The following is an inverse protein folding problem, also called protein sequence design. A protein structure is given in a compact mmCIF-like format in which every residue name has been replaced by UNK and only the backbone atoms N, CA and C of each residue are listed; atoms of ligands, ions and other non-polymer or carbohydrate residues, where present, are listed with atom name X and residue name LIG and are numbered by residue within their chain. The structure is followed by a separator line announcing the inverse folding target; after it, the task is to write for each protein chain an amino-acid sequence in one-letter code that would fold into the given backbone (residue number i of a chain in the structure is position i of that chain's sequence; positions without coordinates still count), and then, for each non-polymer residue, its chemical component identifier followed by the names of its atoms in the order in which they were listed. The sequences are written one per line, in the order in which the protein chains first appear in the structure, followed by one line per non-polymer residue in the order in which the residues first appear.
data_IF_874322998992
#
_entry.id   IF_874322998992
#
_cell.length_a   1.000
_cell.length_b   1.000
_cell.length_c   1.000
_cell.angle_alpha   90.00
_cell.angle_beta   90.00
_cell.angle_gamma   90.00
#
_symmetry.space_group_name_H-M   'P 1'
#
loop_
_entity.id
_entity.type
_entity.pdbx_description
1 polymer ?
#
# COMPACT_ATOMS: atom_id res chain seq x y z
N UNK A 1 -21.20 -7.55 -7.04
CA UNK A 1 -19.99 -6.76 -7.70
C UNK A 1 -19.15 -7.74 -8.15
N UNK A 2 -18.48 -8.19 -9.62
CA UNK A 2 -17.65 -8.68 -9.59
C UNK A 2 -16.45 -8.32 -9.48
N UNK A 3 -15.00 -9.19 -8.78
CA UNK A 3 -14.20 -8.63 -8.74
C UNK A 3 -13.94 -7.75 -6.55
N UNK A 4 -14.95 -8.02 -5.90
CA UNK A 4 -14.77 -7.08 -4.76
C UNK A 4 -15.29 -8.54 -3.75
N UNK A 5 -15.17 -8.97 -2.85
CA UNK A 5 -15.99 -9.72 -1.30
C UNK A 5 -15.65 -9.16 -0.26
N UNK A 6 -17.34 -8.54 -0.30
CA UNK A 6 -16.98 -7.72 0.83
C UNK A 6 -17.36 -8.59 2.12
N UNK A 7 -17.08 -7.94 3.69
CA UNK A 7 -16.91 -8.93 4.76
C UNK A 7 -18.21 -8.46 5.50
N UNK A 8 -18.32 -9.11 6.81
CA UNK A 8 -19.49 -8.52 7.47
C UNK A 8 -18.91 -9.36 9.03
N UNK A 9 -19.53 -8.87 10.12
CA UNK A 9 -18.92 -9.59 11.09
C UNK A 9 -19.07 -11.42 11.07
N UNK A 10 -19.26 -11.89 10.46
CA UNK A 10 -19.36 -13.18 10.36
C UNK A 10 -18.08 -14.13 9.73
N UNK A 11 -17.90 -12.93 8.78
CA UNK A 11 -16.64 -13.33 7.91
C UNK A 11 -15.17 -13.01 8.60
N UNK A 12 -15.27 -12.73 10.11
CA UNK A 12 -14.01 -12.53 10.43
C UNK A 12 -14.32 -12.53 11.90
N UNK A 13 -15.70 -13.10 12.57
CA UNK A 13 -15.94 -13.55 13.74
C UNK A 13 -14.76 -14.44 14.67
N UNK A 14 -14.50 -15.43 13.66
CA UNK A 14 -13.57 -16.32 13.92
C UNK A 14 -12.06 -16.53 14.22
N UNK A 15 -11.68 -14.83 14.21
CA UNK A 15 -10.43 -14.44 13.77
C UNK A 15 -10.09 -13.75 15.26
N UNK A 16 -11.13 -13.29 15.58
CA UNK A 16 -11.07 -12.48 16.80
C UNK A 16 -11.39 -13.31 18.06
N UNK A 17 -10.48 -13.46 19.11
CA UNK A 17 -10.07 -13.84 19.97
C UNK A 17 -10.69 -12.87 21.00
N UNK A 18 -11.82 -13.68 21.67
CA UNK A 18 -12.54 -12.50 22.64
C UNK A 18 -11.37 -13.29 24.46
N UNK A 19 -11.60 -11.68 25.57
CA UNK A 19 -10.88 -12.02 26.36
C UNK A 19 -12.02 -11.71 27.48
N UNK A 20 -12.66 -12.23 28.91
CA UNK A 20 -13.05 -11.36 29.55
C UNK A 20 -12.49 -9.99 30.23
N UNK A 21 -13.43 -9.01 30.38
CA UNK A 21 -12.72 -7.75 30.73
C UNK A 21 -12.09 -7.05 30.07
N UNK A 22 -11.89 -7.41 28.34
CA UNK A 22 -11.16 -6.75 27.53
C UNK A 22 -12.29 -6.15 26.15
N UNK A 23 -11.95 -5.89 25.17
CA UNK A 23 -12.66 -5.28 24.44
C UNK A 23 -11.82 -5.09 22.83
N UNK A 24 -11.80 -6.21 21.99
CA UNK A 24 -11.27 -6.33 20.81
C UNK A 24 -11.21 -4.96 20.04
N UNK A 25 -10.28 -4.93 18.69
CA UNK A 25 -10.68 -3.67 18.14
C UNK A 25 -11.73 -4.57 17.08
N UNK A 26 -11.49 -5.89 16.49
CA UNK A 26 -12.74 -6.38 15.66
C UNK A 26 -14.41 -6.81 16.69
N UNK A 27 -14.14 -6.39 17.17
CA UNK A 27 -15.83 -6.40 17.59
C UNK A 27 -16.52 -5.28 17.85
N UNK A 28 -15.52 -3.96 17.61
CA UNK A 28 -16.22 -2.90 17.16
C UNK A 28 -16.04 -2.10 15.99
N UNK A 29 -15.60 -2.79 15.14
CA UNK A 29 -14.72 -2.54 13.55
C UNK A 29 -16.01 -2.14 12.61
N UNK A 30 -16.60 -1.22 12.33
CA UNK A 30 -17.50 -0.78 11.33
C UNK A 30 -17.37 -1.89 9.72
N UNK A 31 -18.72 -2.01 9.40
CA UNK A 31 -19.21 -2.72 8.20
C UNK A 31 -20.24 -2.36 7.46
N UNK A 32 -20.10 -2.27 5.73
CA UNK A 32 -21.08 -1.91 5.23
C UNK A 32 -21.65 -3.13 3.91
N UNK A 33 -23.06 -3.22 3.48
CA UNK A 33 -23.14 -3.87 3.00
C UNK A 33 -23.05 -3.98 1.84
N UNK A 34 -22.83 -2.88 1.16
CA UNK A 34 -22.67 -2.31 -0.49
C UNK A 34 -21.69 -1.05 -0.61
N UNK A 35 -21.15 -0.23 -1.49
CA UNK A 35 -20.42 0.33 -1.97
C UNK A 35 -21.13 1.64 -1.62
N UNK A 36 -22.24 1.81 -1.92
CA UNK A 36 -23.59 2.82 -1.66
C UNK A 36 -23.31 3.87 -0.52
N UNK A 37 -23.18 2.58 0.58
CA UNK A 37 -23.48 2.85 1.92
C UNK A 37 -22.36 3.77 2.39
N UNK A 38 -21.01 3.30 2.10
CA UNK A 38 -20.13 4.17 2.47
C UNK A 38 -20.08 5.65 2.38
N UNK A 39 -21.13 6.67 1.93
CA UNK A 39 -20.99 7.96 1.63
C UNK A 39 -21.93 7.96 3.15
N UNK A 40 -22.46 7.33 3.44
CA UNK A 40 -23.76 7.70 4.87
C UNK A 40 -23.13 6.97 6.22
N UNK A 41 -22.07 6.47 6.39
CA UNK A 41 -21.08 6.50 7.47
C UNK A 41 -20.27 7.49 7.86
N UNK A 42 -20.55 7.49 9.87
CA UNK A 42 -19.12 8.44 10.40
C UNK A 42 -17.64 8.43 9.87
N UNK A 43 -17.40 6.47 9.91
CA UNK A 43 -15.91 6.10 9.75
C UNK A 43 -15.76 6.97 8.60
N UNK A 44 -14.44 7.80 8.85
CA UNK A 44 -13.61 8.27 7.66
C UNK A 44 -12.58 7.30 7.08
N UNK A 45 -12.07 6.16 7.40
CA UNK A 45 -11.54 5.03 6.93
C UNK A 45 -11.70 4.20 6.45
N UNK A 46 -11.47 3.15 5.01
CA UNK A 46 -12.38 2.20 4.56
C UNK A 46 -10.77 1.04 4.43
N UNK A 47 -10.63 0.48 5.14
CA UNK A 47 -9.78 -0.50 5.09
C UNK A 47 -10.18 -2.10 4.11
N UNK A 48 -9.27 -2.08 3.27
CA UNK A 48 -9.44 -3.80 2.61
C UNK A 48 -8.18 -3.97 1.75
N UNK A 49 -8.25 -5.30 1.55
CA UNK A 49 -7.00 -6.21 1.17
C UNK A 49 -6.62 -6.44 -0.63
N UNK A 50 -5.49 -6.19 -0.94
CA UNK A 50 -5.31 -6.93 -2.47
C UNK A 50 -4.44 -8.49 -1.92
N UNK A 51 -5.24 -9.14 -1.84
CA UNK A 51 -4.36 -10.60 -1.90
C UNK A 51 -3.79 -11.29 -3.05
N UNK A 52 -2.85 -10.53 -3.32
CA UNK A 52 -2.10 -11.19 -5.08
C UNK A 52 -0.60 -11.17 -4.52
N UNK A 53 0.19 -11.65 -5.54
CA UNK A 53 1.67 -11.46 -5.69
C UNK A 53 2.17 -11.74 -7.19
N UNK A 54 0.86 -11.89 -8.13
CA UNK A 54 1.35 -12.05 -9.66
C UNK A 54 2.57 -11.26 -9.36
N UNK A 55 2.24 -9.77 -9.27
CA UNK A 55 3.39 -8.43 -10.17
C UNK A 55 4.27 -8.48 -9.83
N UNK A 56 4.23 -8.96 -8.50
CA UNK A 56 6.17 -9.28 -7.64
C UNK A 56 6.77 -10.34 -8.68
N UNK A 57 6.25 -11.30 -9.21
CA UNK A 57 6.60 -12.61 -9.53
C UNK A 57 6.89 -12.50 -11.26
N UNK A 58 6.07 -11.26 -11.60
CA UNK A 58 6.07 -10.67 -13.41
C UNK A 58 7.40 -9.79 -13.27
N UNK A 59 8.10 -9.36 -12.02
CA UNK A 59 9.08 -8.65 -11.69
C UNK A 59 10.28 -9.38 -11.24
N UNK A 60 10.40 -10.62 -11.48
CA UNK A 60 11.28 -11.85 -11.00
C UNK A 60 11.56 -11.60 -9.38
N UNK A 61 10.55 -11.14 -8.73
CA UNK A 61 10.74 -11.40 -7.61
C UNK A 61 10.17 -12.07 -6.62
N UNK A 62 10.13 -12.45 -5.19
CA UNK A 62 9.59 -13.75 -4.70
C UNK A 62 7.99 -13.47 -4.10
N UNK A 63 7.48 -14.70 -4.08
CA UNK A 63 6.22 -14.77 -4.16
C UNK A 63 6.16 -14.49 -2.48
N UNK A 64 4.69 -14.15 -1.39
CA UNK A 64 4.62 -14.20 -0.53
C UNK A 64 3.65 -12.76 -0.52
N UNK A 65 4.04 -12.16 -0.65
CA UNK A 65 2.73 -10.26 -0.60
C UNK A 65 1.22 -11.11 -0.71
N UNK A 66 0.82 -12.00 -1.22
CA UNK A 66 -1.07 -12.77 -1.52
C UNK A 66 -1.31 -12.92 0.31
N UNK A 67 -0.65 -13.12 1.50
CA UNK A 67 -0.84 -13.36 2.22
C UNK A 67 -0.66 -12.04 3.35
N UNK A 68 -0.41 -11.02 2.92
CA UNK A 68 -0.03 -9.78 4.13
C UNK A 68 -1.62 -9.25 4.57
N UNK A 69 -2.63 -9.59 3.76
CA UNK A 69 -3.93 -9.72 4.34
C UNK A 69 -4.71 -10.16 5.39
N UNK A 70 -4.40 -11.39 5.50
CA UNK A 70 -5.00 -12.30 6.39
C UNK A 70 -3.63 -12.33 7.08
N UNK A 71 -2.52 -12.03 7.37
CA UNK A 71 -1.52 -11.60 9.27
C UNK A 71 -1.94 -10.08 9.09
N UNK A 72 -2.29 -9.08 8.32
CA UNK A 72 -2.83 -8.34 9.13
C UNK A 72 -4.32 -8.25 9.96
N UNK A 73 -5.32 -9.00 9.29
CA UNK A 73 -6.35 -9.02 9.97
C UNK A 73 -6.28 -9.85 11.22
N UNK A 74 -5.19 -10.85 10.92
CA UNK A 74 -5.60 -11.60 12.50
C UNK A 74 -4.62 -11.54 13.31
N UNK A 75 -3.96 -10.04 13.14
CA UNK A 75 -3.34 -8.87 14.69
C UNK A 75 -4.62 -7.64 14.69
N UNK A 76 -4.78 -7.24 13.60
CA UNK A 76 -5.54 -6.12 14.06
C UNK A 76 -7.34 -6.37 14.45
N UNK A 77 -7.16 -6.98 14.48
CA UNK A 77 -8.78 -7.42 15.04
C UNK A 77 -8.97 -7.94 16.51
N UNK A 78 -7.41 -8.33 16.53
CA UNK A 78 -7.01 -8.97 18.24
C UNK A 78 -6.51 -7.47 19.02
N UNK A 79 -6.20 -6.24 18.28
CA UNK A 79 -5.25 -5.36 19.18
C UNK A 79 -6.80 -4.34 20.36
N UNK A 80 -6.17 -4.20 21.33
CA UNK A 80 -7.46 -3.49 21.98
C UNK A 80 -7.85 -2.00 21.68
N UNK A 81 -9.19 -2.23 21.95
CA UNK A 81 -10.02 -1.37 21.74
C UNK A 81 -10.32 0.06 23.11
N UNK A 82 -9.34 0.36 22.62
CA UNK A 82 -9.54 2.01 23.62
C UNK A 82 -10.04 3.48 22.88
N UNK A 83 -9.44 4.50 23.49
CA UNK A 83 -9.42 6.20 23.29
C UNK A 83 -8.62 6.14 21.73
N UNK A 84 -7.24 5.62 21.87
CA UNK A 84 -6.25 6.01 21.00
C UNK A 84 -6.20 5.02 19.67
N UNK A 85 -7.53 3.94 19.64
CA UNK A 85 -7.56 3.26 18.44
C UNK A 85 -8.76 3.15 17.48
N UNK A 86 -9.61 3.49 18.25
CA UNK A 86 -10.53 4.10 17.37
C UNK A 86 -11.39 3.49 16.28
N UNK A 87 -11.90 1.92 16.52
CA UNK A 87 -12.07 1.13 15.15
C UNK A 87 -13.49 1.36 14.54
N UNK A 88 -14.40 2.13 15.58
CA UNK A 88 -15.51 3.09 15.11
C UNK A 88 -15.50 3.74 13.79
N UNK A 89 -14.43 4.54 13.54
CA UNK A 89 -13.67 5.55 12.39
C UNK A 89 -13.19 4.86 11.25
N UNK A 90 -13.17 3.41 11.01
CA UNK A 90 -13.00 2.34 10.27
C UNK A 90 -13.51 1.44 9.72
N UNK A 91 -13.62 1.62 8.15
CA UNK A 91 -14.67 0.26 7.34
C UNK A 91 -13.91 -0.62 6.90
N UNK A 92 -14.40 -1.96 7.72
CA UNK A 92 -14.04 -3.25 7.24
C UNK A 92 -14.20 -3.63 6.25
N UNK A 93 -13.82 -3.25 4.79
CA UNK A 93 -14.79 -3.38 3.60
C UNK A 93 -14.79 -5.22 3.28
N UNK A 94 -13.26 -4.97 3.50
CA UNK A 94 -13.27 -6.88 2.57
C UNK A 94 -11.70 -7.35 1.40
N UNK A 95 -11.98 -7.91 0.63
CA UNK A 95 -10.62 -8.14 -0.48
C UNK A 95 -11.04 -7.61 -2.08
N UNK A 96 -9.97 -7.33 -2.38
CA UNK A 96 -10.47 -7.74 -4.03
C UNK A 96 -10.09 -9.26 -4.36
N UNK A 97 -11.10 -9.46 -4.70
CA UNK A 97 -11.34 -11.01 -5.31
C UNK A 97 -9.90 -11.08 -6.31
N UNK A 98 -9.18 -11.68 -6.07
CA UNK A 98 -8.00 -12.04 -6.88
C UNK A 98 -7.51 -13.78 -7.12
N UNK A 99 -8.63 -14.22 -6.57
CA UNK A 99 -8.37 -15.83 -6.83
C UNK A 99 -8.42 -16.22 -8.60
N UNK A 100 -9.17 -15.86 -9.45
CA UNK A 100 -9.04 -16.30 -10.49
C UNK A 100 -7.79 -15.87 -10.95
N UNK A 101 -7.15 -14.83 -11.01
CA UNK A 101 -5.91 -14.28 -11.99
C UNK A 101 -4.90 -15.08 -10.59
N UNK A 102 -4.87 -15.74 -9.48
CA UNK A 102 -3.81 -16.35 -9.01
C UNK A 102 -3.62 -17.28 -9.31
N UNK A 103 -4.87 -18.31 -9.46
CA UNK A 103 -4.96 -19.56 -10.01
C UNK A 103 -4.82 -20.16 -11.38
N UNK A 104 -5.01 -18.95 -12.05
CA UNK A 104 -4.28 -18.71 -13.68
C UNK A 104 -2.98 -18.64 -13.70
N UNK A 105 -2.53 -17.99 -12.43
CA UNK A 105 -0.47 -17.24 -12.59
C UNK A 105 -0.44 -18.70 -11.98
N UNK A 106 -0.87 -19.32 -11.34
CA UNK A 106 -0.25 -20.41 -10.76
C UNK A 106 -0.06 -21.57 -11.80
N UNK A 107 -0.85 -21.70 -13.13
CA UNK A 107 -1.18 -22.51 -13.95
C UNK A 107 -0.20 -21.81 -14.98
N UNK A 108 0.83 -21.04 -15.00
CA UNK A 108 1.15 -20.96 -16.48
C UNK A 108 3.29 -21.21 -16.44
N UNK A 109 3.21 -22.19 -17.30
CA UNK A 109 4.83 -23.13 -17.30
C UNK A 109 5.63 -21.94 -17.28
N UNK A 110 6.77 -21.61 -16.39
CA UNK A 110 7.74 -20.94 -15.62
C UNK A 110 8.59 -20.76 -17.13
N UNK A 111 8.52 -22.14 -18.01
CA UNK A 111 9.42 -22.47 -18.80
C UNK A 111 8.87 -21.53 -20.02
N UNK A 112 7.71 -21.29 -20.04
CA UNK A 112 6.71 -20.02 -21.29
C UNK A 112 8.12 -19.31 -21.48
N UNK A 113 7.85 -19.08 -23.39
CA UNK A 113 8.84 -17.58 -23.43
C UNK A 113 8.00 -16.18 -22.65
N UNK A 114 6.47 -16.78 -23.13
CA UNK A 114 5.56 -15.60 -22.69
C UNK A 114 5.05 -14.97 -21.33
N UNK A 115 6.01 -15.93 -20.24
CA UNK A 115 5.67 -15.93 -18.14
C UNK A 115 5.10 -15.00 -18.01
N UNK A 116 5.84 -14.07 -18.38
CA UNK A 116 6.70 -12.63 -17.85
C UNK A 116 5.49 -11.87 -18.23
N UNK A 117 5.21 -11.98 -19.76
CA UNK A 117 3.79 -11.17 -20.18
C UNK A 117 2.53 -11.88 -19.55
N UNK A 118 2.39 -13.06 -19.73
CA UNK A 118 1.42 -13.46 -19.36
C UNK A 118 1.08 -13.28 -17.87
N UNK A 119 2.06 -12.81 -17.30
CA UNK A 119 1.99 -12.39 -15.62
C UNK A 119 1.47 -11.22 -15.55
N UNK A 120 1.95 -10.06 -16.85
CA UNK A 120 1.69 -8.83 -16.50
C UNK A 120 -0.08 -8.80 -17.62
N UNK A 121 -0.31 -9.50 -17.84
CA UNK A 121 -1.83 -9.94 -18.45
C UNK A 121 -3.36 -9.91 -17.14
N UNK A 122 -2.47 -10.55 -16.12
CA UNK A 122 -2.92 -11.01 -14.75
C UNK A 122 -2.76 -9.52 -13.99
N UNK A 123 -1.62 -9.06 -14.06
CA UNK A 123 -1.96 -7.52 -13.41
C UNK A 123 -2.65 -6.72 -13.93
N UNK A 124 -2.91 -6.16 -15.13
CA UNK A 124 -3.60 -5.53 -15.72
C UNK A 124 -5.25 -5.73 -15.60
N UNK A 125 -5.53 -7.06 -15.24
CA UNK A 125 -7.05 -7.12 -14.80
C UNK A 125 -7.25 -7.04 -12.94
N UNK A 126 -6.05 -6.94 -12.25
CA UNK A 126 -6.39 -6.57 -10.98
C UNK A 126 -6.63 -5.41 -10.92
N UNK A 127 -5.27 -4.25 -11.82
CA UNK A 127 -5.34 -2.78 -11.87
C UNK A 127 -6.50 -2.35 -12.44
N UNK A 128 -7.47 -3.40 -12.90
CA UNK A 128 -8.78 -2.24 -13.18
C UNK A 128 -9.60 -2.51 -12.36
N UNK A 129 -9.63 -3.70 -11.45
CA UNK A 129 -10.49 -3.57 -10.14
C UNK A 129 -10.19 -2.93 -8.69
N UNK A 130 -8.69 -2.76 -8.71
CA UNK A 130 -8.19 -1.84 -7.64
C UNK A 130 -8.95 -0.34 -7.78
N UNK A 131 -8.60 -0.23 -9.18
CA UNK A 131 -8.84 1.50 -9.87
C UNK A 131 -10.38 1.72 -9.59
N UNK A 132 -11.30 0.66 -9.99
CA UNK A 132 -12.43 0.95 -9.68
C UNK A 132 -12.97 0.65 -7.99
N UNK A 133 -12.31 -0.01 -8.00
CA UNK A 133 -12.80 0.19 -6.12
C UNK A 133 -12.62 1.80 -5.43
N UNK A 134 -11.29 1.74 -5.74
CA UNK A 134 -10.33 3.35 -5.40
C UNK A 134 -11.23 4.19 -5.59
N UNK A 135 -12.12 4.28 -6.70
CA UNK A 135 -12.30 5.50 -7.03
C UNK A 135 -13.42 5.96 -6.60
N UNK A 136 -14.91 4.50 -6.18
CA UNK A 136 -15.71 4.58 -5.35
C UNK A 136 -15.59 4.94 -3.89
N UNK A 137 -14.24 4.43 -3.47
CA UNK A 137 -14.13 4.78 -1.96
C UNK A 137 -13.94 6.55 -1.56
N UNK A 138 -12.71 6.71 -2.80
CA UNK A 138 -12.48 8.41 -2.56
C UNK A 138 -13.66 9.25 -3.09
N UNK A 139 -14.66 8.65 -4.37
CA UNK A 139 -15.92 10.18 -4.38
C UNK A 139 -17.03 9.60 -3.37
N UNK A 140 -17.22 8.71 -2.01
CA UNK A 140 -17.63 8.57 -1.47
C UNK A 140 -16.95 9.55 -0.17
N UNK A 141 -15.59 10.10 -0.21
CA UNK A 141 -15.40 11.14 0.96
C UNK A 141 -14.46 9.90 1.80
N UNK A 142 -14.09 9.20 1.24
CA UNK A 142 -13.40 8.11 2.25
C UNK A 142 -11.99 8.08 1.95
N UNK A 143 -11.52 7.82 3.12
CA UNK A 143 -9.46 7.65 2.82
C UNK A 143 -9.80 6.19 2.91
N UNK A 144 -9.17 5.38 1.68
CA UNK A 144 -8.50 4.19 1.61
C UNK A 144 -7.54 3.60 2.33
N UNK A 145 -7.14 2.82 3.35
CA UNK A 145 -6.11 1.86 3.76
C UNK A 145 -5.96 0.76 2.95
N UNK A 146 -5.18 0.66 2.20
CA UNK A 146 -4.51 -0.84 1.30
C UNK A 146 -3.67 -1.23 2.22
N UNK A 147 -4.25 -2.85 1.83
CA UNK A 147 -3.05 -4.26 2.71
C UNK A 147 -2.69 -4.77 1.12
N UNK A 148 -1.30 -4.81 1.18
CA UNK A 148 -0.60 -6.12 0.41
C UNK A 148 -0.87 -6.00 -0.91
N UNK A 149 -0.35 -7.05 -1.58
CA UNK A 149 -0.23 -7.26 -2.75
C UNK A 149 1.15 -6.93 -2.96
N UNK A 150 1.79 -6.73 -4.38
CA UNK A 150 2.90 -5.88 -4.87
C UNK A 150 2.85 -4.78 -4.84
N UNK A 151 3.86 -3.93 -5.33
CA UNK A 151 3.73 -2.52 -5.77
C UNK A 151 3.27 -2.25 -6.93
N UNK A 152 2.93 -3.11 -7.94
CA UNK A 152 2.29 -2.99 -8.86
C UNK A 152 0.72 -2.30 -8.69
N UNK A 153 0.55 -2.12 -7.33
CA UNK A 153 -1.20 -2.12 -7.39
C UNK A 153 -1.34 -0.52 -6.96
N UNK A 154 -0.20 0.07 -6.69
CA UNK A 154 0.53 1.52 -6.73
C UNK A 154 -0.46 2.31 -8.02
N UNK A 155 -0.47 1.64 -9.07
CA UNK A 155 -1.11 2.38 -10.14
C UNK A 155 -2.48 2.06 -10.59
N UNK A 156 -3.41 0.74 -9.47
CA UNK A 156 -4.54 1.32 -9.91
C UNK A 156 -5.02 2.34 -8.51
N UNK A 157 -4.60 2.57 -7.45
CA UNK A 157 -4.16 3.13 -6.52
C UNK A 157 -4.57 4.61 -7.15
N UNK A 158 -3.58 4.97 -7.56
CA UNK A 158 -3.33 6.33 -8.54
C UNK A 158 -4.52 6.58 -9.39
N UNK A 159 -4.58 5.83 -10.59
CA UNK A 159 -5.52 6.05 -11.53
C UNK A 159 -7.30 5.84 -10.67
N UNK A 160 -7.41 5.10 -10.16
CA UNK A 160 -8.44 5.18 -9.08
C UNK A 160 -9.14 6.57 -8.58
N UNK A 161 -7.69 7.01 -7.65
CA UNK A 161 -8.05 8.63 -6.81
C UNK A 161 -8.31 9.38 -7.94
N UNK A 162 -7.10 9.36 -9.15
CA UNK A 162 -7.03 10.44 -9.81
C UNK A 162 -8.31 10.77 -10.78
N UNK A 163 -9.00 9.60 -10.85
CA UNK A 163 -10.66 9.92 -11.17
C UNK A 163 -11.48 10.19 -10.46
N UNK A 164 -11.73 9.64 -9.41
CA UNK A 164 -12.25 10.38 -8.85
C UNK A 164 -12.20 12.05 -8.20
N UNK A 165 -10.77 12.64 -7.79
CA UNK A 165 -10.67 14.03 -8.04
C UNK A 165 -10.16 14.86 -8.77
N UNK A 166 -10.65 13.93 -10.17
CA UNK A 166 -10.56 14.74 -11.79
C UNK A 166 -9.20 15.44 -11.96
N UNK A 167 -8.27 14.58 -11.64
CA UNK A 167 -7.15 15.73 -11.88
C UNK A 167 -5.70 14.63 -11.24
N UNK A 168 -4.33 14.42 -11.88
CA UNK A 168 -3.25 13.61 -11.56
C UNK A 168 -3.69 13.54 -10.43
N UNK A 169 -2.52 12.65 -9.24
CA UNK A 169 -2.71 12.64 -8.10
C UNK A 169 -1.03 12.62 -8.05
N UNK A 170 -0.34 13.27 -7.07
CA UNK A 170 0.71 13.87 -6.26
C UNK A 170 1.28 12.15 -5.88
N UNK A 171 2.12 11.29 -5.46
CA UNK A 171 2.55 10.76 -4.75
C UNK A 171 3.42 10.54 -3.89
N UNK A 172 3.61 10.50 -2.27
CA UNK A 172 4.73 10.62 -1.74
C UNK A 172 5.28 8.78 -1.11
N UNK A 173 6.27 8.42 -1.85
CA UNK A 173 6.32 6.85 -2.01
C UNK A 173 8.00 6.88 -0.94
N UNK A 174 7.79 6.14 0.14
CA UNK A 174 8.51 5.56 1.10
C UNK A 174 9.01 4.14 0.73
N UNK A 175 10.16 4.06 0.22
CA UNK A 175 10.47 2.60 -0.59
C UNK A 175 11.83 3.03 -0.66
N UNK A 176 12.72 1.67 -0.87
CA UNK A 176 14.11 1.42 -1.20
C UNK A 176 14.28 1.48 -2.71
N UNK A 177 13.38 1.13 -3.69
CA UNK A 177 13.44 1.38 -4.68
C UNK A 177 12.36 2.53 -5.61
N UNK A 178 12.67 2.71 -6.66
CA UNK A 178 12.33 3.63 -7.75
C UNK A 178 10.61 3.60 -8.20
N UNK A 179 10.64 2.31 -8.66
CA UNK A 179 9.14 1.44 -9.08
C UNK A 179 9.23 2.32 -10.65
N UNK A 180 9.89 3.05 -11.23
CA UNK A 180 10.12 3.69 -12.85
C UNK A 180 10.84 3.08 -13.89
N UNK A 181 10.57 1.41 -13.61
CA UNK A 181 11.27 0.45 -14.74
C UNK A 181 10.39 0.64 -15.71
N UNK A 182 11.25 0.34 -16.93
CA UNK A 182 10.29 0.81 -18.54
C UNK A 182 9.11 -0.16 -18.48
N UNK A 183 8.33 0.62 -19.67
CA UNK A 183 6.93 0.62 -20.25
C UNK A 183 6.88 -0.64 -20.66
N UNK A 184 7.16 -2.14 -20.35
CA UNK A 184 6.98 -3.57 -20.73
C UNK A 184 5.99 -4.41 -19.91
N UNK A 185 5.57 -5.31 -19.86
CA UNK A 185 4.73 -6.03 -19.44
C UNK A 185 4.49 -5.75 -18.01
N UNK A 186 3.60 -5.14 -17.35
CA UNK A 186 3.00 -5.02 -15.79
C UNK A 186 3.38 -5.97 -14.66
N UNK A 187 4.39 -5.19 -13.98
CA UNK A 187 4.56 -5.80 -12.49
C UNK A 187 4.90 -4.98 -11.75
N UNK A 188 5.67 -5.02 -10.31
CA UNK A 188 5.62 -4.79 -9.38
C UNK A 188 6.66 -3.12 -9.54
N UNK A 189 7.94 -3.27 -10.32
CA UNK A 189 8.74 -2.11 -10.80
C UNK A 189 8.22 -1.13 -11.40
N UNK A 190 7.27 -1.15 -12.09
CA UNK A 190 6.39 0.07 -13.07
C UNK A 190 5.16 0.67 -12.47
N UNK A 191 4.91 0.39 -11.72
CA UNK A 191 3.40 0.88 -11.65
C UNK A 191 3.24 2.37 -11.74
N UNK A 192 4.36 3.01 -11.42
CA UNK A 192 4.55 4.66 -11.45
C UNK A 192 4.26 5.15 -12.81
N UNK A 193 5.31 4.28 -13.84
CA UNK A 193 6.00 4.79 -14.89
C UNK A 193 4.33 4.27 -15.91
N UNK A 194 3.48 3.25 -15.50
CA UNK A 194 2.36 3.30 -16.19
C UNK A 194 1.47 4.42 -16.01
N UNK A 195 1.64 4.48 -14.46
CA UNK A 195 0.91 6.12 -14.00
C UNK A 195 1.03 7.59 -14.75
N UNK A 196 2.37 7.41 -14.87
CA UNK A 196 2.94 8.65 -15.34
C UNK A 196 2.42 8.71 -17.60
N UNK A 197 2.60 7.99 -17.79
CA UNK A 197 2.58 7.69 -19.23
C UNK A 197 0.85 7.90 -19.24
N UNK A 198 -0.17 7.18 -18.55
CA UNK A 198 -1.40 7.03 -18.48
C UNK A 198 -2.01 8.86 -18.04
N UNK A 199 -1.23 9.78 -17.69
CA UNK A 199 -1.87 10.95 -16.96
C UNK A 199 -1.87 11.15 -15.83
N UNK A 200 -2.45 9.82 -15.05
CA UNK A 200 -2.42 10.16 -13.65
C UNK A 200 -1.85 10.29 -12.60
N UNK A 201 -0.27 10.57 -12.61
CA UNK A 201 0.53 10.83 -11.86
C UNK A 201 1.26 12.37 -12.08
N UNK A 202 0.86 13.04 -10.92
CA UNK A 202 1.64 14.37 -10.97
C UNK A 202 2.78 14.74 -10.03
N UNK A 203 2.91 14.91 -9.21
CA UNK A 203 4.72 15.00 -8.39
C UNK A 203 4.65 13.28 -7.98
N UNK A 204 5.87 12.99 -8.35
CA UNK A 204 6.22 11.85 -7.52
C UNK A 204 7.42 11.91 -6.75
N UNK A 205 7.37 11.86 -5.45
CA UNK A 205 8.24 12.26 -4.63
C UNK A 205 8.59 10.54 -3.65
N UNK A 206 10.03 10.27 -3.65
CA UNK A 206 10.47 9.07 -3.40
C UNK A 206 11.71 8.97 -2.01
N UNK A 207 10.94 8.03 -1.46
CA UNK A 207 11.67 8.58 0.14
C UNK A 207 12.52 7.40 0.57
N UNK A 208 13.85 7.16 0.53
CA UNK A 208 14.87 6.52 0.80
C UNK A 208 15.36 5.46 -0.08
N UNK A 209 15.51 5.72 -0.93
CA UNK A 209 15.80 4.62 -2.83
C UNK A 209 17.46 4.58 -2.12
N UNK A 210 17.58 2.94 -2.23
CA UNK A 210 18.70 3.01 -2.18
C UNK A 210 19.84 3.72 -3.42
N UNK A 211 20.72 3.85 -3.66
CA UNK A 211 22.16 3.69 -4.83
C UNK A 211 22.43 3.04 -5.64
N UNK A 212 22.69 1.86 -5.17
CA UNK A 212 22.73 0.83 -5.73
C UNK A 212 21.60 -0.54 -6.21
N UNK A 213 20.70 -0.04 -5.72
CA UNK A 213 19.25 -0.33 -6.29
C UNK A 213 18.75 0.25 -7.33
N UNK A 214 18.78 1.43 -7.93
CA UNK A 214 18.42 2.67 -8.96
C UNK A 214 19.41 2.36 -9.84
N UNK A 215 19.44 2.05 -11.37
CA UNK A 215 19.88 1.58 -12.41
C UNK A 215 20.35 3.19 -12.98
N UNK A 216 21.13 3.55 -13.66
CA UNK A 216 21.77 4.82 -14.18
C UNK A 216 20.88 5.38 -14.99
N UNK A 217 20.21 4.75 -15.61
CA UNK A 217 19.37 4.86 -17.14
C UNK A 217 17.76 5.91 -15.76
N UNK A 218 17.79 5.09 -14.52
CA UNK A 218 16.59 5.62 -14.46
C UNK A 218 17.19 7.82 -13.53
N UNK A 219 18.03 7.52 -13.26
CA UNK A 219 18.75 8.78 -12.51
C UNK A 219 18.79 9.81 -13.86
N UNK A 220 19.26 9.49 -14.92
CA UNK A 220 19.52 10.24 -16.03
C UNK A 220 17.41 10.80 -16.27
N UNK A 221 16.31 9.82 -16.30
CA UNK A 221 15.78 9.66 -17.11
C UNK A 221 15.43 11.20 -15.77
N UNK A 222 14.90 10.99 -14.46
CA UNK A 222 14.20 11.63 -13.21
C UNK A 222 14.76 12.87 -12.96
N UNK A 223 16.10 13.29 -13.59
CA UNK A 223 17.02 14.47 -13.06
C UNK A 223 17.08 15.81 -13.68
N UNK A 224 15.82 14.94 -15.36
CA UNK A 224 15.48 16.52 -16.02
C UNK A 224 13.64 16.81 -15.70
N UNK A 225 13.44 16.17 -14.96
CA UNK A 225 11.82 16.11 -14.74
C UNK A 225 11.66 16.72 -12.98
N UNK A 226 11.48 18.09 -13.23
CA UNK A 226 11.01 18.84 -12.51
C UNK A 226 9.61 18.73 -11.44
N UNK A 227 9.28 17.16 -11.72
CA UNK A 227 7.69 17.25 -11.18
C UNK A 227 8.12 15.77 -10.04
N UNK A 228 9.95 15.33 -10.58
CA UNK A 228 9.84 14.40 -9.85
C UNK A 228 10.99 15.05 -8.70
N UNK A 229 11.25 14.15 -7.63
CA UNK A 229 11.64 14.41 -6.14
C UNK A 229 12.25 13.18 -5.19
N UNK A 230 13.46 13.05 -5.21
CA UNK A 230 13.84 11.66 -3.95
C UNK A 230 14.65 11.82 -3.64
N UNK A 231 15.15 11.39 -1.94
CA UNK A 231 16.43 11.29 -1.14
C UNK A 231 16.66 9.85 -1.03
N UNK A 232 17.76 9.82 -1.49
CA UNK A 232 18.79 8.89 -1.19
C UNK A 232 19.06 8.15 0.29
N UNK A 233 19.01 7.04 0.35
CA UNK A 233 18.65 6.34 1.97
C UNK A 233 20.16 6.64 2.09
N UNK A 234 21.60 6.21 1.72
CA UNK A 234 22.77 6.78 1.87
C UNK A 234 23.34 8.62 2.39
N UNK A 235 22.12 9.31 1.93
CA UNK A 235 22.04 10.76 2.47
C UNK A 235 21.56 10.88 3.68
N UNK A 236 20.42 10.20 4.62
CA UNK A 236 20.05 9.91 5.31
C UNK A 236 20.60 9.30 6.63
N UNK A 237 20.82 7.90 6.33
CA UNK A 237 21.79 7.72 7.00
C UNK A 237 22.87 8.67 8.24
N UNK A 238 23.14 9.13 7.33
CA UNK A 238 23.97 10.04 7.96
C UNK A 238 23.41 11.20 8.52
N UNK A 239 22.32 11.03 8.70
CA UNK A 239 21.34 12.68 9.21
C UNK A 239 21.11 12.20 10.67
N UNK A 240 20.56 13.12 11.62
CA UNK A 240 20.73 12.76 12.93
C UNK A 240 18.86 12.09 13.01
N UNK A 241 17.92 11.41 14.10
CA UNK A 241 16.37 11.41 13.94
C UNK A 241 15.82 12.05 13.21
N UNK A 242 16.17 13.85 13.89
CA UNK A 242 15.65 14.96 13.86
C UNK A 242 16.13 15.33 12.18
N UNK A 243 16.78 15.14 11.95
CA UNK A 243 17.36 15.14 10.45
C UNK A 243 16.38 14.66 9.55
N UNK A 244 16.30 13.24 9.70
CA UNK A 244 15.32 12.26 9.15
C UNK A 244 14.38 13.22 8.38
N UNK A 245 13.33 13.42 9.88
CA UNK A 245 12.09 13.89 10.26
C UNK A 245 11.59 15.09 9.40
N UNK A 246 13.11 15.98 9.19
CA UNK A 246 13.01 17.55 8.50
C UNK A 246 13.60 17.34 7.06
N UNK A 247 14.01 16.16 6.70
CA UNK A 247 13.75 15.79 5.41
C UNK A 247 12.77 15.17 4.25
N UNK A 248 11.72 14.59 5.73
CA UNK A 248 10.65 13.85 4.81
C UNK A 248 9.55 14.69 5.00
N UNK A 249 9.66 15.85 6.09
CA UNK A 249 8.68 17.08 6.64
C UNK A 249 8.86 17.88 4.92
N UNK A 250 10.05 18.07 4.38
CA UNK A 250 10.31 18.66 3.55
C UNK A 250 9.48 18.24 1.48
N UNK A 251 9.41 16.84 1.75
CA UNK A 251 8.55 16.03 0.64
C UNK A 251 7.19 16.83 0.98
N UNK A 252 7.01 16.55 2.45
CA UNK A 252 5.22 17.00 2.49
C UNK A 252 4.81 18.67 1.79
N UNK A 253 5.81 19.73 2.40
CA UNK A 253 6.25 20.64 1.89
C UNK A 253 6.28 20.74 0.39
N UNK A 254 6.55 20.08 -0.32
CA UNK A 254 6.69 20.51 -1.75
C UNK A 254 5.43 19.75 -2.46
N UNK A 255 4.84 19.05 -1.73
CA UNK A 255 2.95 18.78 -2.45
C UNK A 255 2.78 19.81 -2.50
N UNK A 256 2.80 21.15 -1.45
CA UNK A 256 2.29 22.11 -1.49
C UNK A 256 0.50 22.01 -1.47
N UNK A 257 0.11 21.87 -0.28
CA UNK A 257 -1.23 20.92 0.37
C UNK A 257 -1.95 20.75 -0.91
N UNK A 258 -1.43 20.38 -1.86
CA UNK A 258 -2.18 19.31 -3.21
C UNK A 258 -2.72 17.96 -2.60
N UNK A 259 -3.52 17.21 -3.61
CA UNK A 259 -3.96 15.76 -2.99
C UNK A 259 -2.78 14.61 -3.37
N UNK A 260 -2.43 14.23 -2.49
CA UNK A 260 -1.62 12.88 -2.85
C UNK A 260 -1.92 11.36 -1.93
N UNK A 261 -1.03 10.82 -2.49
CA UNK A 261 -1.42 9.24 -2.22
C UNK A 261 -0.02 9.04 -1.44
N UNK A 262 0.20 8.08 -0.29
CA UNK A 262 1.07 7.64 0.66
C UNK A 262 1.19 6.01 0.34
N UNK A 263 2.14 6.17 -0.03
CA UNK A 263 3.09 4.68 -0.63
C UNK A 263 3.63 3.82 -0.05
N UNK A 264 3.85 3.20 0.90
CA UNK A 264 4.59 2.44 2.21
C UNK A 264 5.13 1.31 1.10
N UNK A 265 6.33 1.08 0.63
CA UNK A 265 6.70 -0.25 0.85
C UNK A 265 7.55 -1.00 1.46
N UNK A 266 7.47 -1.93 2.24
CA UNK A 266 7.85 -3.31 3.36
C UNK A 266 9.49 -2.98 2.74
N UNK A 267 9.75 -2.86 1.85
CA UNK A 267 11.50 -2.97 1.52
C UNK A 267 11.82 -2.25 1.79
N UNK A 268 11.64 -1.02 2.19
CA UNK A 268 11.91 0.46 2.91
C UNK A 268 12.64 0.08 4.36
N UNK A 269 12.36 -1.13 5.09
CA UNK A 269 12.31 -1.38 6.33
C UNK A 269 13.10 -2.31 6.51
N UNK A 270 14.04 -2.08 7.55
CA UNK A 270 15.52 -3.04 7.73
C UNK A 270 15.25 -4.25 8.22
N UNK A 271 15.36 -5.41 7.84
CA UNK A 271 14.47 -6.45 8.07
C UNK A 271 13.64 -6.98 8.18
N UNK A 272 12.98 -6.32 7.40
CA UNK A 272 11.08 -6.78 7.16
C UNK A 272 11.08 -7.76 6.01
N UNK A 273 10.07 -8.54 6.45
CA UNK A 273 9.50 -9.82 6.12
C UNK A 273 8.93 -9.45 4.48
N UNK A 274 9.84 -9.19 3.90
CA UNK A 274 9.17 -8.23 2.13
C UNK A 274 9.90 -9.25 1.31
N UNK A 275 9.35 -8.84 -0.11
CA UNK A 275 9.36 -9.62 -1.08
C UNK A 275 11.29 -9.53 -1.99
N UNK A 276 12.10 -8.50 -1.37
CA UNK A 276 13.25 -7.56 -1.68
C UNK A 276 14.02 -7.70 -0.22
N UNK A 277 13.57 -8.15 0.41
CA UNK A 277 14.02 -8.44 2.30
C UNK A 277 15.47 -7.28 2.14
N UNK A 278 15.67 -5.92 2.96
CA UNK A 278 16.99 -5.50 2.71
C UNK A 278 17.85 -5.69 4.26
N UNK A 279 19.07 -6.04 4.33
CA UNK A 279 19.61 -5.77 5.70
C UNK A 279 19.77 -4.12 5.82
N UNK A 280 19.74 -3.30 5.01
CA UNK A 280 19.68 -1.73 5.15
C UNK A 280 17.96 -1.24 4.78
N UNK A 281 17.78 -0.11 5.78
CA UNK A 281 16.73 0.57 5.20
C UNK A 281 16.45 1.45 6.89
N UNK A 282 14.95 1.85 7.03
CA UNK A 282 14.47 2.51 8.38
C UNK A 282 14.24 1.73 8.91
N UNK A 283 14.58 1.96 10.49
CA UNK A 283 13.72 1.26 11.62
C UNK A 283 12.11 1.46 11.33
N UNK A 284 11.72 0.28 12.01
CA UNK A 284 10.20 0.41 11.82
C UNK A 284 9.38 1.28 12.79
N UNK A 285 10.02 1.82 13.93
CA UNK A 285 9.70 3.17 14.36
C UNK A 285 9.85 4.75 13.90
N UNK A 286 10.67 4.33 12.75
CA UNK A 286 10.82 5.64 12.27
C UNK A 286 9.68 5.52 11.09
N UNK A 287 9.52 4.87 10.27
CA UNK A 287 8.07 4.20 9.65
C UNK A 287 7.36 5.09 10.55
N UNK A 288 6.69 4.57 11.68
CA UNK A 288 5.51 5.00 12.18
C UNK A 288 5.48 6.32 12.54
N UNK A 289 6.75 6.73 12.38
CA UNK A 289 6.78 8.33 12.70
C UNK A 289 6.37 8.75 11.54
N UNK A 290 7.08 8.83 10.32
CA UNK A 290 6.72 9.06 8.94
C UNK A 290 5.43 9.32 8.68
N UNK A 291 4.66 7.90 9.14
CA UNK A 291 2.77 7.45 8.79
C UNK A 291 1.97 8.77 9.76
N UNK A 292 2.34 8.90 10.63
CA UNK A 292 2.00 10.41 11.94
C UNK A 292 2.10 10.68 11.50
N UNK A 293 3.21 11.36 10.98
CA UNK A 293 3.24 12.84 10.50
C UNK A 293 2.45 13.43 8.91
N UNK A 294 2.27 11.81 8.03
CA UNK A 294 1.13 12.16 6.84
C UNK A 294 0.14 11.93 7.47
N UNK A 295 -0.30 11.25 8.18
CA UNK A 295 -1.74 11.38 8.73
C UNK A 295 -2.39 12.82 9.15
N UNK A 296 -1.88 13.45 9.37
CA UNK A 296 -2.07 15.12 10.03
C UNK A 296 -2.32 15.59 8.29
N UNK A 297 -1.91 15.39 7.24
CA UNK A 297 -2.06 16.07 6.15
C UNK A 297 -3.71 16.09 5.88
N UNK A 298 -4.67 16.66 5.76
CA UNK A 298 -5.53 16.50 5.03
C UNK A 298 -5.79 16.46 3.98
N UNK A 299 -5.00 16.42 2.85
CA UNK A 299 -4.81 15.84 1.77
C UNK A 299 -4.51 15.14 1.24
N UNK A 300 -4.19 14.13 2.11
CA UNK A 300 -3.73 12.60 1.78
C UNK A 300 -4.88 11.57 1.51
N UNK A 301 -4.64 11.22 0.29
CA UNK A 301 -6.22 10.79 -0.13
C UNK A 301 -6.27 8.98 0.30
N UNK A 302 -5.44 8.51 0.16
CA UNK A 302 -5.06 6.94 0.41
C UNK A 302 -3.48 6.65 1.36
N UNK A 303 -3.69 5.70 2.00
CA UNK A 303 -2.64 4.57 2.53
C UNK A 303 -2.59 3.69 1.75
N UNK A 304 -1.37 3.14 0.92
CA UNK A 304 -0.97 1.99 0.73
C UNK A 304 0.22 1.07 1.47
N UNK A 305 -0.24 -0.26 1.95
CA UNK A 305 1.13 -1.32 2.39
C UNK A 305 1.32 -1.72 1.37
N UNK A 306 2.22 -1.98 0.74
CA UNK A 306 2.57 -3.29 0.07
C UNK A 306 3.84 -4.07 0.59
N UNK A 307 4.02 -4.98 -0.90
CA UNK A 307 5.07 -5.67 -0.42
C UNK A 307 6.03 -6.98 0.54
N UNK A 308 5.07 -6.54 1.79
CA UNK A 308 4.85 -7.63 2.72
C UNK A 308 4.58 -8.57 2.59
N UNK A 309 5.73 -9.42 2.67
CA UNK A 309 5.50 -10.90 2.37
C UNK A 309 5.98 -12.20 3.70
N UNK A 310 4.90 -11.98 4.78
CA UNK A 310 4.91 -13.14 5.90
C UNK A 310 5.01 -14.51 5.36
N UNK A 311 5.85 -15.23 6.42
CA UNK A 311 6.09 -16.72 6.53
C UNK A 311 5.36 -16.94 7.82
N UNK A 312 5.32 -18.47 7.75
CA UNK A 312 4.63 -18.85 8.96
C UNK A 312 5.27 -18.33 10.73
N UNK A 313 7.02 -18.37 10.49
CA UNK A 313 7.41 -18.11 11.45
C UNK A 313 7.73 -16.29 11.81
N UNK A 314 6.91 -16.03 11.01
CA UNK A 314 7.32 -14.08 11.64
C UNK A 314 6.07 -13.63 11.12
N UNK A 315 4.78 -14.76 10.83
CA UNK A 315 3.32 -13.82 11.18
C UNK A 315 2.35 -13.38 12.15
N UNK A 316 3.02 -13.59 13.07
CA UNK A 316 2.41 -12.78 14.15
C UNK A 316 3.44 -11.56 14.33
N UNK A 317 4.84 -11.65 14.11
CA UNK A 317 5.25 -10.43 13.89
C UNK A 317 4.81 -8.85 12.73
N UNK A 318 4.95 -9.43 11.94
CA UNK A 318 4.39 -8.86 10.11
C UNK A 318 3.02 -8.37 10.47
N UNK A 319 1.86 -9.13 11.07
CA UNK A 319 0.86 -8.93 11.52
C UNK A 319 0.69 -7.44 12.74
N UNK A 320 1.54 -7.66 13.81
CA UNK A 320 1.78 -6.45 14.88
C UNK A 320 1.71 -5.25 13.77
N UNK A 321 2.93 -5.31 12.95
CA UNK A 321 3.77 -4.33 12.56
C UNK A 321 2.88 -3.68 11.38
N UNK A 322 2.24 -4.19 10.81
CA UNK A 322 1.08 -3.86 9.75
C UNK A 322 -0.19 -3.02 10.66
N UNK A 323 -0.49 -3.99 11.68
CA UNK A 323 -1.56 -3.06 12.55
C UNK A 323 -0.56 -1.79 13.40
N UNK A 324 -0.13 -1.55 13.60
CA UNK A 324 0.80 -0.37 14.28
C UNK A 324 0.24 0.48 13.11
N UNK A 325 1.19 0.30 12.06
CA UNK A 325 0.92 1.29 10.54
C UNK A 325 -0.29 1.98 10.39
N UNK A 326 -1.23 1.23 10.28
CA UNK A 326 -2.49 1.22 9.98
C UNK A 326 -3.37 2.55 11.06
N UNK A 327 -2.85 1.82 12.52
CA UNK A 327 -3.48 2.86 13.81
C UNK A 327 -2.74 4.13 13.85
N UNK A 328 -1.86 3.92 13.76
CA UNK A 328 -0.57 5.29 13.26
C UNK A 328 -1.23 6.30 12.65
N UNK A 329 -1.46 5.66 11.19
CA UNK A 329 -2.26 6.56 10.36
C UNK A 329 -3.92 7.38 10.63
N UNK A 330 -4.34 6.06 11.46
CA UNK A 330 -5.92 6.66 11.84
C UNK A 330 -5.52 7.71 12.52
N UNK A 331 -4.73 7.91 13.62
CA UNK A 331 -4.51 8.80 14.85
C UNK A 331 -5.15 10.56 14.47
N UNK A 332 -4.98 10.74 13.30
CA UNK A 332 -5.85 11.84 12.85
C UNK A 332 -7.09 12.54 12.87
#
# INVERSE_FOLDING_TARGET
MEGLKIYNYKSVEKLISLRDGETRFGEKISFVGNLEELAKTEAKFVLFGIPEDIGVRANHGKPGASKAWDTCLNSLLNIQKNEFTAPENIILLGEIDCKSEMQKAANIDEADPNYYLKLGDLVEKIDEKVSFLVEKIVSAGKTPIIIGGGHNNAYGNIKGTSKAIKKPLNILNIDAHTDLRKLEHRHSGNGFSFAQRDGFLGKYLMFGIHKNYTPQYIFDEISSLSNIKFHLFEDLILQTHQGKMAAFNSQLEFLNKQAFGLELDCDAIINFPSSAKSPSGFALNMVRNFLQIASEEKNCKYLHICEAAPKEENYAQVGKALSFFITDFMKA
#
